data_IF_757093151637
#
_entry.id   IF_757093151637
#
_cell.length_a   1.000
_cell.length_b   1.000
_cell.length_c   1.000
_cell.angle_alpha   90.00
_cell.angle_beta   90.00
_cell.angle_gamma   90.00
#
_symmetry.space_group_name_H-M   'P 1'
#
loop_
_entity.id
_entity.type
_entity.pdbx_description
1 polymer ?
#
# COMPACT_ATOMS: atom_id res chain seq x y z
N UNK A 1 18.00 -11.76 -20.09
CA UNK A 1 17.66 -10.93 -19.33
C UNK A 1 18.79 -10.42 -18.67
N UNK A 2 18.85 -9.25 -17.86
CA UNK A 2 19.89 -8.32 -17.40
C UNK A 2 19.96 -9.39 -15.91
N UNK A 3 21.30 -9.44 -15.32
CA UNK A 3 21.26 -9.89 -13.52
C UNK A 3 20.99 -8.95 -12.73
N UNK A 4 20.52 -7.57 -12.78
CA UNK A 4 19.48 -6.77 -12.08
C UNK A 4 18.00 -7.12 -12.02
N UNK A 5 17.34 -7.52 -13.67
CA UNK A 5 16.10 -8.09 -13.47
C UNK A 5 15.93 -9.53 -12.80
N UNK A 6 16.53 -10.27 -12.97
CA UNK A 6 16.58 -11.47 -12.46
C UNK A 6 16.56 -11.64 -10.46
N UNK A 7 17.74 -10.80 -10.54
CA UNK A 7 17.72 -10.69 -9.12
C UNK A 7 16.66 -9.79 -8.47
N UNK A 8 15.67 -8.86 -9.25
CA UNK A 8 14.60 -8.52 -8.66
C UNK A 8 13.61 -9.46 -8.68
N UNK A 9 13.35 -10.43 -9.56
CA UNK A 9 12.33 -11.53 -9.62
C UNK A 9 12.43 -12.49 -8.64
N UNK A 10 13.97 -12.81 -8.45
CA UNK A 10 14.31 -13.70 -7.20
C UNK A 10 13.74 -13.28 -5.72
N UNK A 11 12.93 -12.06 -5.79
CA UNK A 11 12.41 -11.64 -4.19
C UNK A 11 10.68 -12.31 -4.24
N UNK A 12 10.25 -12.93 -5.15
CA UNK A 12 8.82 -13.38 -4.98
C UNK A 12 8.96 -14.70 -5.47
N UNK A 13 7.85 -15.30 -4.85
CA UNK A 13 7.97 -17.01 -5.31
C UNK A 13 7.64 -17.31 -6.95
N UNK A 14 7.65 -18.65 -7.18
CA UNK A 14 6.91 -18.24 -8.29
C UNK A 14 5.74 -18.25 -8.76
N UNK A 15 5.06 -18.86 -7.80
CA UNK A 15 3.25 -18.22 -7.94
C UNK A 15 3.15 -17.04 -8.21
N UNK A 16 3.53 -16.19 -7.39
CA UNK A 16 3.69 -14.24 -7.23
C UNK A 16 3.70 -13.86 -8.79
N UNK A 17 4.88 -14.22 -9.29
CA UNK A 17 5.72 -14.11 -10.76
C UNK A 17 4.18 -14.72 -11.74
N UNK A 18 4.01 -15.65 -11.78
CA UNK A 18 2.84 -16.07 -12.40
C UNK A 18 1.29 -15.41 -12.24
N UNK A 19 1.46 -14.86 -11.03
CA UNK A 19 0.08 -13.91 -10.83
C UNK A 19 0.29 -12.49 -11.45
N UNK A 20 1.74 -12.34 -11.25
CA UNK A 20 1.80 -10.88 -11.98
C UNK A 20 1.94 -10.64 -13.57
N UNK A 21 2.34 -12.32 -14.12
CA UNK A 21 2.44 -12.53 -15.47
C UNK A 21 0.44 -12.62 -16.29
N UNK A 22 -0.13 -13.53 -14.86
CA UNK A 22 -1.50 -12.89 -15.57
C UNK A 22 -2.59 -11.92 -15.57
N UNK A 23 -1.83 -10.96 -14.47
CA UNK A 23 -2.46 -9.46 -14.28
C UNK A 23 -2.42 -8.84 -15.88
N UNK A 24 -1.23 -9.29 -16.18
CA UNK A 24 -0.63 -8.70 -17.69
C UNK A 24 -0.91 -8.49 -18.81
N UNK A 25 -1.45 -10.36 -18.96
CA UNK A 25 -2.62 -10.86 -19.59
C UNK A 25 -3.78 -10.21 -20.25
N UNK A 26 -4.36 -9.83 -18.25
CA UNK A 26 -5.83 -9.74 -18.03
C UNK A 26 -5.88 -8.26 -18.47
N UNK A 27 -5.20 -7.24 -18.15
CA UNK A 27 -5.22 -5.73 -19.48
C UNK A 27 -5.54 -5.66 -20.34
N UNK A 28 -3.75 -6.61 -20.87
CA UNK A 28 -3.85 -6.04 -22.11
C UNK A 28 -5.16 -7.13 -22.95
N UNK A 29 -5.19 -7.89 -22.57
CA UNK A 29 -6.78 -8.57 -23.44
C UNK A 29 -8.05 -7.55 -23.01
N UNK A 30 -7.92 -6.61 -21.87
CA UNK A 30 -9.54 -6.06 -21.91
C UNK A 30 -8.71 -4.54 -22.42
N UNK A 31 -7.55 -4.02 -22.69
CA UNK A 31 -6.96 -2.77 -23.60
C UNK A 31 -7.43 -2.98 -25.26
N UNK A 32 -7.12 -4.14 -25.47
CA UNK A 32 -6.92 -4.55 -26.96
C UNK A 32 -8.05 -5.72 -27.29
N UNK A 33 -8.10 -6.26 -26.13
CA UNK A 33 -9.26 -7.82 -27.21
C UNK A 33 -8.38 -8.94 -27.32
N UNK A 34 -9.01 -9.63 -27.92
CA UNK A 34 -8.23 -11.05 -27.86
C UNK A 34 -7.43 -11.27 -29.20
N UNK A 35 -7.57 -10.03 -30.23
CA UNK A 35 -6.71 -9.76 -31.17
C UNK A 35 -5.09 -8.99 -30.78
N UNK A 36 -5.06 -8.46 -29.82
CA UNK A 36 -4.06 -8.34 -29.19
C UNK A 36 -3.82 -6.30 -29.73
N UNK A 37 -2.76 -5.92 -29.24
CA UNK A 37 -2.66 -4.45 -29.67
C UNK A 37 -2.74 -3.91 -30.71
N UNK A 38 -2.28 -2.49 -31.84
CA UNK A 38 -2.61 -2.39 -33.30
C UNK A 38 -1.04 -2.50 -33.54
N UNK A 39 -0.59 -2.42 -34.54
CA UNK A 39 0.83 -2.65 -35.19
C UNK A 39 1.28 -1.42 -34.91
N UNK A 40 0.55 -0.18 -34.71
CA UNK A 40 1.41 1.15 -34.75
C UNK A 40 1.60 1.77 -33.23
N UNK A 41 0.89 0.42 -31.95
CA UNK A 41 0.92 1.16 -30.68
C UNK A 41 2.30 1.15 -30.11
N UNK A 42 2.74 2.11 -29.73
CA UNK A 42 4.67 2.70 -29.77
C UNK A 42 4.69 1.99 -28.11
N UNK A 43 6.41 2.14 -28.09
CA UNK A 43 6.84 1.73 -27.05
C UNK A 43 6.50 2.57 -25.68
N UNK A 44 6.40 3.79 -26.09
CA UNK A 44 6.21 4.88 -24.49
C UNK A 44 4.68 4.91 -24.41
N UNK A 45 3.86 3.80 -25.47
CA UNK A 45 2.41 3.55 -24.50
C UNK A 45 2.01 2.52 -23.73
N UNK A 46 2.96 1.61 -24.85
CA UNK A 46 2.86 0.60 -23.60
C UNK A 46 3.58 0.57 -22.10
N UNK A 47 4.99 1.42 -22.23
CA UNK A 47 5.07 1.65 -21.06
C UNK A 47 4.62 2.68 -19.93
N UNK A 48 3.59 3.69 -20.68
CA UNK A 48 3.31 4.77 -19.89
C UNK A 48 1.74 3.71 -19.20
N UNK A 49 1.32 2.56 -20.38
CA UNK A 49 0.33 2.00 -19.28
C UNK A 49 0.91 0.76 -18.47
N UNK A 50 2.34 0.35 -18.69
CA UNK A 50 2.58 -0.66 -17.98
C UNK A 50 3.09 0.29 -16.29
N UNK A 51 3.13 0.78 -16.69
CA UNK A 51 3.97 2.16 -15.39
C UNK A 51 2.51 2.78 -14.92
N UNK A 52 1.53 2.59 -15.48
CA UNK A 52 0.10 2.92 -14.40
C UNK A 52 -0.20 1.81 -13.71
N UNK A 53 0.06 0.78 -14.59
CA UNK A 53 -0.55 -0.75 -13.60
C UNK A 53 0.13 -0.81 -12.33
N UNK A 54 1.54 -0.65 -12.55
CA UNK A 54 2.80 -0.66 -11.53
C UNK A 54 2.00 0.27 -10.53
N UNK A 55 1.83 1.41 -10.66
CA UNK A 55 1.61 2.65 -9.46
C UNK A 55 0.11 2.10 -8.62
N UNK A 56 -1.12 1.21 -9.79
CA UNK A 56 -2.34 1.15 -8.91
C UNK A 56 -2.11 -0.55 -8.18
N UNK A 57 -0.74 -1.38 -8.54
CA UNK A 57 -0.54 -2.36 -7.88
C UNK A 57 0.22 -2.20 -6.40
N UNK A 58 0.89 -1.12 -6.35
CA UNK A 58 1.23 -0.59 -5.15
C UNK A 58 1.00 -0.01 -4.66
N UNK A 59 -0.24 0.68 -4.72
CA UNK A 59 -1.11 1.45 -3.55
C UNK A 59 -1.91 0.34 -3.62
N UNK A 60 -2.76 -0.64 -4.38
CA UNK A 60 -3.10 -1.70 -3.52
C UNK A 60 -2.80 -2.82 -2.39
N UNK A 61 -1.37 -2.99 -2.54
CA UNK A 61 -0.24 -3.65 -2.12
C UNK A 61 -0.35 -2.80 -0.63
N UNK A 62 0.08 -1.52 -0.60
CA UNK A 62 0.38 -0.76 0.48
C UNK A 62 -1.51 -0.25 1.31
N UNK A 63 -1.99 -0.21 0.63
CA UNK A 63 -3.32 -0.29 1.56
C UNK A 63 -4.07 -1.65 2.15
N UNK A 64 -3.58 -2.62 1.79
CA UNK A 64 -3.58 -3.93 2.20
C UNK A 64 -2.83 -3.85 3.36
N UNK A 65 -0.93 -3.92 3.24
CA UNK A 65 -0.66 -4.20 4.71
C UNK A 65 -1.50 -3.04 5.59
N UNK A 66 -1.54 -2.18 5.13
CA UNK A 66 -1.60 -1.07 6.36
C UNK A 66 -3.06 -1.38 7.03
N UNK A 67 -3.99 -1.51 5.79
CA UNK A 67 -5.00 -2.41 6.65
C UNK A 67 -4.86 -3.40 7.94
N UNK A 68 -4.09 -4.72 7.31
CA UNK A 68 -4.03 -5.78 8.25
C UNK A 68 -3.07 -5.31 9.23
N UNK A 69 -2.12 -3.78 9.07
CA UNK A 69 -1.45 -3.19 10.41
C UNK A 69 -2.68 -2.89 11.39
N UNK A 70 -3.27 -1.78 10.91
CA UNK A 70 -4.40 -1.19 11.65
C UNK A 70 -5.05 -2.10 12.46
N UNK A 71 -5.95 -3.40 11.88
CA UNK A 71 -6.46 -4.06 12.73
C UNK A 71 -5.78 -4.95 13.85
N UNK A 72 -4.22 -4.89 14.15
CA UNK A 72 -3.43 -5.43 15.11
C UNK A 72 -3.32 -4.81 15.95
N UNK A 73 -4.11 -3.82 16.13
CA UNK A 73 -4.46 -2.30 17.16
C UNK A 73 -5.95 -2.91 17.61
N UNK A 74 -5.77 -3.92 18.74
CA UNK A 74 -6.87 -4.63 19.62
C UNK A 74 -7.18 -4.20 20.84
N UNK A 75 -5.97 -4.06 21.14
CA UNK A 75 -6.00 -3.88 22.83
C UNK A 75 -5.54 -2.07 23.38
N UNK A 76 -6.53 -2.11 24.41
CA UNK A 76 -6.16 -0.56 25.09
C UNK A 76 -4.64 0.30 25.24
N UNK A 77 -4.80 1.37 24.91
CA UNK A 77 -3.66 1.58 25.34
C UNK A 77 -3.82 3.27 26.66
N UNK A 78 -2.73 3.39 27.39
CA UNK A 78 -2.95 4.38 28.36
C UNK A 78 -2.67 5.98 27.48
N UNK A 79 -3.59 6.51 28.04
CA UNK A 79 -3.59 7.99 27.57
C UNK A 79 -1.73 8.74 28.33
N UNK A 80 -1.36 9.32 27.21
CA UNK A 80 -0.19 9.88 27.65
C UNK A 80 -0.22 11.48 28.10
N UNK A 81 -1.43 11.60 28.18
CA UNK A 81 -1.95 12.86 29.12
C UNK A 81 -2.53 13.00 30.47
N UNK A 82 -3.05 11.22 30.59
CA UNK A 82 -3.89 11.58 32.23
C UNK A 82 -3.68 9.88 32.69
N UNK A 83 -3.07 8.98 32.21
CA UNK A 83 -2.77 7.41 31.93
C UNK A 83 -3.90 6.61 31.66
N UNK A 84 -5.91 7.34 31.40
CA UNK A 84 -6.38 6.25 31.16
C UNK A 84 -6.50 5.57 30.17
N UNK A 85 -7.07 3.60 29.98
CA UNK A 85 -7.28 2.88 29.01
C UNK A 85 -7.92 3.59 27.67
N UNK A 86 -7.76 3.84 26.51
CA UNK A 86 -8.29 4.32 25.50
C UNK A 86 -8.35 3.07 24.71
N UNK A 87 -9.58 2.56 24.14
CA UNK A 87 -9.58 1.86 23.34
C UNK A 87 -9.03 2.16 21.57
N UNK A 88 -8.77 0.80 20.71
CA UNK A 88 -8.29 1.88 19.83
C UNK A 88 -9.62 1.76 18.26
N UNK A 89 -9.71 2.74 17.73
CA UNK A 89 -10.57 2.65 16.40
C UNK A 89 -9.68 3.26 15.53
N UNK A 90 -10.47 2.68 14.23
CA UNK A 90 -9.55 2.77 12.74
C UNK A 90 -10.56 4.40 12.26
N UNK A 91 -9.67 4.98 11.67
CA UNK A 91 -9.38 6.41 10.71
C UNK A 91 -9.41 6.20 9.38
N UNK A 92 -10.15 6.47 8.75
CA UNK A 92 -9.75 6.24 7.17
C UNK A 92 -9.20 7.68 6.91
N UNK A 93 -8.68 7.85 5.83
CA UNK A 93 -8.11 9.20 4.76
C UNK A 93 -7.27 9.02 3.99
N UNK A 94 -7.40 9.95 3.44
CA UNK A 94 -6.83 9.85 2.19
C UNK A 94 -4.95 10.38 1.90
N UNK A 95 -4.15 9.63 1.81
CA UNK A 95 -2.54 10.25 1.82
C UNK A 95 -2.40 10.06 0.50
N UNK A 96 -1.46 11.40 -0.06
CA UNK A 96 -0.86 11.55 -1.24
C UNK A 96 0.50 10.74 -1.38
N UNK A 97 0.81 9.55 -2.16
CA UNK A 97 2.01 9.13 -1.95
C UNK A 97 2.76 9.01 -3.34
N UNK A 98 3.49 8.63 -3.46
CA UNK A 98 4.73 8.60 -4.61
C UNK A 98 4.08 8.39 -5.91
N UNK A 99 3.00 6.99 -5.71
CA UNK A 99 2.09 6.91 -7.17
C UNK A 99 0.79 7.35 -6.82
N UNK A 100 0.13 7.83 -6.22
CA UNK A 100 -0.89 8.47 -6.24
C UNK A 100 -1.53 8.85 -4.82
N UNK A 101 -3.22 9.03 -5.03
CA UNK A 101 -3.57 8.75 -3.42
C UNK A 101 -4.14 7.42 -3.16
N UNK A 102 -3.68 7.30 -1.72
CA UNK A 102 -3.98 5.59 -1.23
C UNK A 102 -4.97 6.05 -0.20
N UNK A 103 -5.92 5.54 0.40
CA UNK A 103 -6.86 5.13 1.55
C UNK A 103 -5.80 4.58 2.92
N UNK A 104 -5.32 5.42 4.18
CA UNK A 104 -4.71 5.10 4.88
C UNK A 104 -5.87 4.82 6.17
N UNK A 105 -5.85 3.66 6.63
CA UNK A 105 -6.57 2.89 7.77
C UNK A 105 -5.80 3.40 9.03
N UNK A 106 -5.98 4.49 9.67
CA UNK A 106 -4.83 4.74 10.55
C UNK A 106 -5.33 4.66 11.69
N UNK A 107 -4.88 3.94 12.87
CA UNK A 107 -5.26 3.45 14.17
C UNK A 107 -4.85 4.86 15.27
N UNK A 108 -6.57 5.15 16.27
CA UNK A 108 -6.53 5.89 16.63
C UNK A 108 -7.26 5.87 17.97
N UNK A 109 -6.51 6.23 19.42
CA UNK A 109 -7.12 6.11 20.55
C UNK A 109 -7.50 7.85 20.59
N UNK A 110 -8.41 7.91 21.06
CA UNK A 110 -9.55 9.14 22.16
C UNK A 110 -9.42 8.47 22.97
N UNK A 111 -8.59 10.08 23.69
CA UNK A 111 -8.93 9.97 25.45
C UNK A 111 -10.23 11.26 25.66
N UNK A 112 -11.31 10.33 25.93
CA UNK A 112 -12.51 11.26 26.45
C UNK A 112 -12.08 12.17 27.51
N UNK A 113 -11.47 12.22 28.53
CA UNK A 113 -11.00 12.76 29.91
C UNK A 113 -10.19 14.04 29.30
N UNK A 114 -9.32 13.65 28.77
CA UNK A 114 -8.63 14.88 27.94
C UNK A 114 -8.68 15.40 26.26
N UNK A 115 -9.66 15.01 26.04
CA UNK A 115 -10.36 15.46 24.57
C UNK A 115 -9.81 15.33 23.71
N UNK A 116 -8.53 14.67 23.40
CA UNK A 116 -7.35 14.50 22.66
C UNK A 116 -7.40 13.26 22.17
N UNK A 117 -6.65 12.99 20.83
CA UNK A 117 -6.60 11.67 20.05
C UNK A 117 -4.96 11.83 20.51
N UNK A 118 -4.45 10.76 20.33
CA UNK A 118 -3.37 9.86 20.07
C UNK A 118 -3.13 8.44 19.32
N UNK A 119 -2.03 8.76 18.43
CA UNK A 119 -1.17 7.74 17.55
C UNK A 119 -0.45 6.63 17.86
N UNK A 120 -0.13 5.72 18.09
CA UNK A 120 0.82 4.87 17.86
C UNK A 120 2.12 5.32 17.76
N UNK A 121 2.08 6.00 17.06
CA UNK A 121 3.55 6.71 16.98
C UNK A 121 4.13 7.74 17.85
N UNK A 122 3.24 8.08 18.53
CA UNK A 122 3.21 9.67 19.11
C UNK A 122 4.19 9.33 20.26
N UNK A 123 4.48 7.23 20.96
CA UNK A 123 4.59 7.07 21.84
C UNK A 123 6.60 6.73 21.19
N UNK A 124 6.81 6.46 20.62
CA UNK A 124 8.16 5.90 19.65
C UNK A 124 9.11 7.06 19.82
N UNK A 125 9.81 6.77 21.19
CA UNK A 125 11.28 7.81 20.89
C UNK A 125 12.21 7.70 19.50
N UNK A 126 12.04 8.94 19.06
CA UNK A 126 12.79 9.34 17.26
C UNK A 126 13.54 8.51 17.63
N UNK A 127 13.58 6.93 16.67
CA UNK A 127 14.88 6.12 16.28
C UNK A 127 15.79 7.67 15.38
N UNK A 128 16.16 8.65 15.72
CA UNK A 128 17.66 9.05 15.23
C UNK A 128 18.07 8.02 13.94
N UNK A 129 17.53 8.34 12.71
CA UNK A 129 18.94 7.32 11.84
C UNK A 129 19.48 8.58 11.96
N UNK A 130 20.94 7.43 12.19
CA UNK A 130 22.36 7.89 11.70
C UNK A 130 22.90 8.00 10.18
#
# INVERSE_FOLDING_TARGET
MSEAVEKRRARFSPEVLAKMQELGRMVSAETYGQDGPPVELTWAEIEDLGHEIGKLTATEFDQTVQRQQAERFDAARACPGCGKQCMPSVKHRNLTTRDGTADLSEPEFRCVTCERSFFPSANQPSARRK
#
